data_IF_570010340284
#
_entry.id   IF_570010340284
#
_cell.length_a   1.000
_cell.length_b   1.000
_cell.length_c   1.000
_cell.angle_alpha   90.00
_cell.angle_beta   90.00
_cell.angle_gamma   90.00
#
_symmetry.space_group_name_H-M   'P 1'
#
loop_
_entity.id
_entity.type
_entity.pdbx_description
1 polymer ?
#
# COMPACT_ATOMS: atom_id res chain seq x y z
N UNK A 1 15.59 -7.46 -22.61
CA UNK A 1 14.29 -6.88 -23.75
C UNK A 1 13.53 -5.84 -22.63
N UNK A 2 13.84 -4.45 -22.74
CA UNK A 2 13.19 -3.30 -22.27
C UNK A 2 12.18 -2.73 -22.68
N UNK A 3 11.07 -2.41 -21.86
CA UNK A 3 9.38 -2.34 -22.42
C UNK A 3 9.75 -0.56 -23.26
N UNK A 4 8.87 -0.49 -24.47
CA UNK A 4 9.09 0.93 -24.77
C UNK A 4 7.99 1.44 -23.95
N UNK A 5 8.03 2.82 -23.64
CA UNK A 5 7.59 3.86 -22.90
C UNK A 5 5.86 3.84 -22.42
N UNK A 6 5.32 3.71 -23.46
CA UNK A 6 3.68 3.45 -23.13
C UNK A 6 3.75 2.12 -22.34
N UNK A 7 4.01 1.14 -23.34
CA UNK A 7 4.33 0.02 -21.92
C UNK A 7 4.28 0.20 -20.43
N UNK A 8 5.16 0.63 -20.27
CA UNK A 8 5.46 0.93 -18.71
C UNK A 8 5.11 1.65 -17.96
N UNK A 9 4.36 2.53 -18.93
CA UNK A 9 3.18 3.40 -18.04
C UNK A 9 1.86 2.65 -17.66
N UNK A 10 1.48 1.53 -18.99
CA UNK A 10 0.36 1.01 -18.65
C UNK A 10 0.44 -0.31 -17.33
N UNK A 11 1.52 -0.60 -17.17
CA UNK A 11 2.30 -1.18 -15.65
C UNK A 11 2.00 0.04 -14.86
N UNK A 12 2.64 0.85 -14.89
CA UNK A 12 2.13 1.69 -13.63
C UNK A 12 1.20 1.99 -13.35
N UNK A 13 0.74 2.14 -14.30
CA UNK A 13 -0.90 2.54 -14.37
C UNK A 13 -1.69 1.24 -13.23
N UNK A 14 -1.38 0.15 -13.73
CA UNK A 14 -2.34 -0.75 -13.65
C UNK A 14 -1.97 -1.03 -12.11
N UNK A 15 -0.45 -1.21 -12.08
CA UNK A 15 -0.12 -1.29 -10.49
C UNK A 15 -1.02 -0.43 -9.51
N UNK A 16 -0.78 1.05 -9.86
CA UNK A 16 -1.49 2.30 -9.06
C UNK A 16 -2.33 1.56 -8.70
N UNK A 17 -3.41 0.99 -9.75
CA UNK A 17 -5.29 1.14 -9.84
C UNK A 17 -5.55 -0.09 -8.50
N UNK A 18 -4.68 -1.38 -8.91
CA UNK A 18 -4.70 -2.26 -7.86
C UNK A 18 -4.62 -2.22 -6.76
N UNK A 19 -3.32 -1.48 -6.13
CA UNK A 19 -3.30 -0.97 -5.36
C UNK A 19 -4.39 -0.24 -4.60
N UNK A 20 -4.86 1.01 -5.23
CA UNK A 20 -6.00 1.57 -4.99
C UNK A 20 -7.34 0.82 -4.98
N UNK A 21 -7.28 -0.47 -5.14
CA UNK A 21 -8.21 -1.29 -4.82
C UNK A 21 -8.27 -2.18 -4.31
N UNK A 22 -7.38 -1.84 -2.75
CA UNK A 22 -6.92 -2.31 -2.00
C UNK A 22 -6.23 -4.32 -2.70
N UNK A 23 -6.29 -4.75 -3.78
CA UNK A 23 -6.12 -5.91 -4.62
C UNK A 23 -4.45 -6.10 -4.75
N UNK A 24 -3.89 -6.23 -3.55
CA UNK A 24 -2.36 -6.23 -3.12
C UNK A 24 -2.03 -7.92 -3.69
N UNK A 25 -2.75 -8.78 -3.95
CA UNK A 25 -2.32 -10.22 -4.36
C UNK A 25 -1.93 -9.61 -5.93
N UNK A 26 -3.07 -9.33 -6.54
CA UNK A 26 -2.98 -9.17 -8.09
C UNK A 26 -1.94 -7.91 -8.63
N UNK A 27 -1.64 -7.28 -7.69
CA UNK A 27 -0.60 -5.76 -7.83
C UNK A 27 0.74 -6.67 -7.81
N UNK A 28 0.67 -7.85 -6.86
CA UNK A 28 1.76 -7.98 -6.43
C UNK A 28 2.70 -9.10 -7.64
N UNK A 29 1.61 -10.21 -7.95
CA UNK A 29 1.33 -10.72 -9.33
C UNK A 29 1.96 -10.09 -10.39
N UNK A 30 1.75 -8.72 -10.54
CA UNK A 30 1.81 -8.37 -12.02
C UNK A 30 3.44 -7.42 -11.61
N UNK A 31 3.63 -7.30 -10.47
CA UNK A 31 5.05 -6.48 -9.87
C UNK A 31 6.42 -7.79 -10.07
N UNK A 32 5.67 -9.12 -9.31
CA UNK A 32 6.89 -9.93 -9.98
C UNK A 32 7.26 -10.16 -11.42
N UNK A 33 6.31 -10.03 -12.19
CA UNK A 33 6.05 -10.58 -13.42
C UNK A 33 6.75 -9.20 -14.57
N UNK A 34 7.33 -8.02 -13.87
CA UNK A 34 7.24 -6.66 -14.77
C UNK A 34 9.08 -6.56 -13.84
N UNK A 35 9.38 -6.91 -12.63
CA UNK A 35 10.65 -6.97 -12.56
C UNK A 35 11.84 -6.71 -13.35
N UNK A 36 12.04 -7.46 -14.41
CA UNK A 36 13.05 -7.85 -14.95
C UNK A 36 12.58 -6.61 -16.22
N UNK A 37 11.36 -6.63 -16.46
CA UNK A 37 11.46 -5.71 -17.21
C UNK A 37 11.06 -3.71 -16.91
N UNK A 38 11.32 -3.62 -15.79
CA UNK A 38 11.62 -2.27 -15.43
C UNK A 38 12.94 -1.75 -15.03
N UNK A 39 14.41 -2.34 -15.72
CA UNK A 39 15.19 -2.09 -15.77
C UNK A 39 15.98 -1.09 -16.27
N UNK A 40 16.58 0.06 -15.76
CA UNK A 40 16.36 1.20 -16.38
C UNK A 40 15.58 1.98 -16.14
N UNK A 41 14.23 1.89 -15.37
CA UNK A 41 12.88 2.52 -15.49
C UNK A 41 12.88 3.02 -14.17
N UNK A 42 13.23 4.09 -13.77
CA UNK A 42 13.04 4.91 -12.55
C UNK A 42 11.21 4.52 -11.97
N UNK A 43 10.59 4.98 -12.81
CA UNK A 43 9.00 5.28 -12.43
C UNK A 43 8.12 3.54 -12.33
N UNK A 44 8.64 2.37 -13.35
CA UNK A 44 8.60 1.47 -13.11
C UNK A 44 8.72 0.69 -11.69
N UNK A 45 9.99 1.22 -11.51
CA UNK A 45 10.56 0.60 -10.46
C UNK A 45 10.08 0.77 -9.15
N UNK A 46 9.72 1.97 -8.82
CA UNK A 46 8.90 2.47 -7.95
C UNK A 46 8.10 2.73 -7.59
N UNK A 47 6.80 2.14 -8.66
CA UNK A 47 5.59 1.67 -8.56
C UNK A 47 5.81 0.03 -8.28
N UNK A 48 6.52 -0.29 -8.33
CA UNK A 48 7.03 -1.91 -7.81
C UNK A 48 7.24 -2.07 -6.14
N UNK A 49 8.39 -0.99 -6.20
CA UNK A 49 8.45 -0.86 -4.71
C UNK A 49 7.67 -0.79 -4.46
N UNK A 50 6.48 0.37 -4.12
CA UNK A 50 5.32 0.66 -3.59
C UNK A 50 4.57 -0.36 -3.59
N UNK A 51 4.49 -1.16 -4.62
CA UNK A 51 3.44 -2.51 -4.55
C UNK A 51 4.14 -3.72 -3.44
N UNK A 52 5.25 -3.53 -3.31
CA UNK A 52 6.03 -4.40 -2.02
C UNK A 52 5.98 -4.07 -1.07
N UNK A 53 5.95 -2.85 -0.97
CA UNK A 53 5.81 -2.25 0.82
C UNK A 53 4.22 -2.49 0.89
N UNK A 54 3.82 -2.13 0.03
CA UNK A 54 2.04 -2.15 0.44
C UNK A 54 1.62 -4.06 0.79
N UNK A 55 2.42 -4.65 0.00
CA UNK A 55 2.16 -6.04 -0.37
C UNK A 55 2.83 -6.96 1.60
N UNK A 56 3.52 -6.00 2.32
CA UNK A 56 4.24 -6.37 2.84
C UNK A 56 5.53 -6.88 2.75
N UNK A 57 6.21 -6.82 1.79
CA UNK A 57 7.21 -7.71 0.93
C UNK A 57 8.53 -6.72 1.17
N UNK A 58 9.20 -6.41 2.46
CA UNK A 58 9.71 -5.27 2.97
C UNK A 58 11.39 -5.47 2.45
N UNK A 59 11.78 -6.60 1.72
CA UNK A 59 13.07 -7.33 2.11
C UNK A 59 12.73 -6.96 0.46
N UNK A 60 11.86 -7.57 -0.76
CA UNK A 60 11.78 -7.09 -1.97
C UNK A 60 11.35 -5.61 -2.48
N UNK A 61 10.79 -4.93 -1.81
CA UNK A 61 10.91 -3.53 -1.79
C UNK A 61 12.15 -2.77 -1.40
N UNK A 62 13.00 -3.26 -0.14
CA UNK A 62 14.30 -2.51 -0.45
C UNK A 62 14.74 -2.44 -1.33
N UNK A 63 15.24 -3.99 -1.95
CA UNK A 63 15.98 -4.34 -3.39
C UNK A 63 15.39 -3.59 -4.35
N UNK A 64 14.55 -2.91 -4.80
CA UNK A 64 13.98 -2.59 -6.13
C UNK A 64 13.74 -0.67 -5.19
N UNK A 65 13.93 -0.34 -4.19
CA UNK A 65 14.45 0.88 -3.81
C UNK A 65 16.06 1.41 -4.14
N UNK A 66 16.72 0.01 -3.82
CA UNK A 66 18.52 0.82 -4.03
C UNK A 66 18.48 0.78 -5.74
N UNK A 67 18.10 -0.27 -6.28
CA UNK A 67 18.05 -0.13 -7.50
C UNK A 67 17.38 0.87 -8.13
N UNK A 68 16.31 1.62 -8.17
CA UNK A 68 15.54 3.03 -8.39
C UNK A 68 16.53 4.18 -7.90
N UNK A 69 16.89 4.33 -6.86
CA UNK A 69 17.93 5.22 -6.39
C UNK A 69 19.11 5.42 -7.69
N UNK A 70 19.82 4.02 -7.56
CA UNK A 70 21.28 4.11 -9.23
C UNK A 70 20.65 4.63 -10.20
N UNK A 71 19.36 3.87 -10.50
CA UNK A 71 18.57 5.03 -11.53
C UNK A 71 18.82 6.34 -11.99
N UNK A 72 18.13 6.73 -10.52
CA UNK A 72 17.70 8.57 -10.30
C UNK A 72 18.55 9.06 -10.44
N UNK A 73 20.08 8.84 -10.05
CA UNK A 73 21.36 9.71 -10.24
C UNK A 73 21.44 9.72 -11.63
N UNK A 74 20.89 8.79 -12.23
CA UNK A 74 21.04 9.21 -13.79
C UNK A 74 20.30 9.96 -14.59
N UNK A 75 18.93 10.20 -14.22
CA UNK A 75 18.06 11.00 -14.68
C UNK A 75 17.55 12.32 -14.25
N UNK A 76 18.02 13.12 -14.86
CA UNK A 76 17.62 14.64 -15.16
C UNK A 76 16.41 14.73 -14.36
N UNK A 77 16.21 16.07 -13.36
CA UNK A 77 14.95 16.20 -12.93
C UNK A 77 13.72 15.11 -11.97
N UNK A 78 14.80 13.85 -11.57
CA UNK A 78 13.89 13.22 -10.86
C UNK A 78 13.90 14.05 -9.30
N UNK A 79 13.11 13.74 -8.91
CA UNK A 79 12.88 14.75 -7.45
C UNK A 79 12.47 13.68 -6.36
N UNK A 80 11.90 12.63 -6.93
CA UNK A 80 11.06 11.45 -6.65
C UNK A 80 12.08 11.05 -5.50
N UNK A 81 11.42 11.40 -4.00
CA UNK A 81 11.80 10.79 -2.81
C UNK A 81 11.38 9.61 -2.61
N UNK A 82 12.05 8.25 -3.26
CA UNK A 82 12.00 6.92 -2.73
C UNK A 82 11.78 6.97 -0.96
N UNK A 83 10.78 6.72 -0.57
CA UNK A 83 10.31 6.86 1.05
C UNK A 83 11.04 6.05 1.99
N UNK A 84 12.35 5.80 2.17
CA UNK A 84 13.67 5.13 2.46
C UNK A 84 13.52 5.11 4.03
N UNK A 85 13.19 6.42 4.31
CA UNK A 85 13.01 6.64 5.86
C UNK A 85 12.14 5.80 6.86
N UNK A 86 10.92 6.17 5.90
CA UNK A 86 9.54 5.66 6.62
C UNK A 86 9.51 3.79 6.48
N UNK A 87 10.24 3.73 5.73
CA UNK A 87 9.91 2.65 5.11
C UNK A 87 10.86 2.06 6.08
N UNK A 88 11.95 1.92 5.85
CA UNK A 88 13.32 1.52 7.17
C UNK A 88 12.05 1.57 8.69
N UNK A 89 11.62 2.65 9.23
CA UNK A 89 11.06 2.82 9.95
C UNK A 89 10.00 1.74 10.44
N UNK A 90 9.21 1.83 9.01
CA UNK A 90 7.80 0.29 9.06
C UNK A 90 8.46 -1.20 9.46
N UNK A 91 9.44 -1.31 8.66
CA UNK A 91 10.59 -2.35 8.80
C UNK A 91 11.11 -2.93 10.20
N UNK A 92 11.76 -1.87 10.38
CA UNK A 92 12.30 -1.53 11.83
C UNK A 92 11.21 -1.98 13.04
N UNK A 93 9.97 -1.77 13.10
CA UNK A 93 8.89 -1.39 14.14
C UNK A 93 8.09 -2.79 13.92
N UNK A 94 8.23 -3.23 12.68
CA UNK A 94 7.38 -4.96 12.55
C UNK A 94 8.69 -6.06 13.02
N UNK A 95 9.73 -5.83 12.54
CA UNK A 95 10.84 -6.52 13.47
C UNK A 95 11.11 -6.40 14.97
N UNK A 96 10.85 -5.37 15.27
CA UNK A 96 10.91 -4.83 17.34
C UNK A 96 9.56 -5.88 17.46
N UNK A 97 8.11 -5.96 16.92
CA UNK A 97 7.14 -6.43 17.40
C UNK A 97 6.81 -8.26 16.92
N UNK A 98 7.99 -8.13 16.59
CA UNK A 98 8.00 -9.72 16.03
C UNK A 98 6.90 -9.84 15.15
N UNK A 99 6.61 -8.75 14.11
CA UNK A 99 5.47 -9.43 12.91
C UNK A 99 6.22 -9.87 11.34
N UNK A 100 5.74 -10.97 11.06
CA UNK A 100 5.99 -11.50 9.46
C UNK A 100 5.19 -11.15 8.89
N UNK A 101 5.79 -11.19 7.31
CA UNK A 101 5.26 -10.47 6.12
C UNK A 101 3.58 -10.54 5.70
N UNK A 102 3.74 -12.29 6.13
CA UNK A 102 2.52 -13.37 5.92
C UNK A 102 1.70 -13.13 7.40
N UNK A 103 1.89 -12.86 8.15
CA UNK A 103 1.21 -12.28 9.15
C UNK A 103 0.41 -11.18 9.03
N UNK A 104 1.10 -10.33 8.76
CA UNK A 104 0.38 -8.24 8.39
C UNK A 104 -0.53 -8.60 6.87
N UNK A 105 -0.28 -9.68 5.75
CA UNK A 105 -0.85 -9.87 4.59
C UNK A 105 -2.56 -10.15 5.26
N UNK A 106 -2.57 -10.90 6.16
CA UNK A 106 -3.36 -11.62 6.25
C UNK A 106 -4.30 -10.98 7.39
N UNK A 107 -3.58 -9.72 8.15
CA UNK A 107 -4.65 -8.53 9.04
C UNK A 107 -5.14 -7.91 7.93
N UNK A 108 -4.32 -7.26 7.07
CA UNK A 108 -4.93 -6.16 5.89
C UNK A 108 -5.84 -6.84 4.93
N UNK A 109 -5.79 -8.50 4.41
CA UNK A 109 -7.08 -9.16 3.95
C UNK A 109 -8.00 -9.12 4.47
N UNK A 110 -7.57 -9.24 5.81
CA UNK A 110 -9.11 -10.06 6.71
C UNK A 110 -10.02 -8.03 6.69
N UNK A 111 -9.31 -7.12 7.07
CA UNK A 111 -10.02 -5.97 7.11
C UNK A 111 -10.59 -5.69 5.69
N UNK A 112 -9.91 -6.35 4.30
CA UNK A 112 -10.68 -5.76 2.79
C UNK A 112 -11.91 -6.53 3.27
N UNK A 113 -11.75 -7.78 3.17
CA UNK A 113 -12.38 -9.10 3.62
C UNK A 113 -13.95 -8.86 4.13
N UNK A 114 -13.86 -8.02 5.19
CA UNK A 114 -15.16 -7.19 5.71
C UNK A 114 -15.41 -6.42 5.24
N UNK A 115 -15.06 -5.28 4.53
CA UNK A 115 -15.11 -4.05 3.70
C UNK A 115 -16.42 -4.72 2.18
N UNK A 116 -15.72 -6.00 1.83
CA UNK A 116 -16.00 -6.44 0.19
C UNK A 116 -17.26 -7.62 0.62
N UNK A 117 -17.74 -7.86 2.24
CA UNK A 117 -18.84 -8.50 2.21
C UNK A 117 -20.08 -7.87 2.98
N UNK A 118 -19.73 -6.15 3.12
CA UNK A 118 -20.59 -5.86 3.42
C UNK A 118 -21.21 -5.00 2.25
N UNK A 119 -23.02 -4.65 1.75
CA UNK A 119 -23.69 -4.46 0.67
C UNK A 119 -23.34 -3.08 0.48
N UNK A 120 -22.72 -2.92 -0.48
CA UNK A 120 -22.63 -1.43 -1.04
C UNK A 120 -21.56 -0.53 -0.60
N UNK A 121 -20.44 -0.95 0.19
CA UNK A 121 -19.48 -0.76 0.11
C UNK A 121 -18.59 0.11 -1.00
N UNK A 122 -18.81 -0.37 -2.50
CA UNK A 122 -18.51 -0.20 -3.55
C UNK A 122 -18.55 1.35 -4.03
N UNK A 123 -17.95 2.34 -4.68
CA UNK A 123 -16.38 1.99 -4.99
C UNK A 123 -15.36 1.65 -3.60
N UNK A 124 -14.40 0.53 -3.33
CA UNK A 124 -13.22 0.95 -2.99
C UNK A 124 -11.84 2.12 -3.10
N UNK A 125 -11.92 2.53 -2.21
CA UNK A 125 -10.27 3.11 -2.50
C UNK A 125 -9.36 3.32 -1.33
N UNK A 126 -8.09 3.11 -1.59
CA UNK A 126 -7.60 2.56 -0.90
C UNK A 126 -6.51 3.34 -0.39
N UNK A 127 -6.09 3.96 0.30
CA UNK A 127 -4.47 4.80 0.85
C UNK A 127 -3.89 3.66 1.92
N UNK A 128 -2.53 4.61 2.33
CA UNK A 128 -2.04 4.77 3.33
C UNK A 128 -0.89 5.52 4.18
N UNK A 129 -0.91 5.84 5.06
CA UNK A 129 -0.08 6.89 5.67
C UNK A 129 0.88 6.48 6.50
N UNK A 130 2.05 6.58 6.21
CA UNK A 130 3.36 5.80 7.26
C UNK A 130 3.53 6.76 8.49
N UNK A 131 3.71 6.39 9.34
CA UNK A 131 3.95 7.94 10.83
C UNK A 131 5.75 7.97 10.55
N UNK A 132 6.40 9.03 11.35
CA UNK A 132 7.69 9.04 11.12
C UNK A 132 7.88 7.84 12.12
N UNK A 133 7.69 7.33 13.14
CA UNK A 133 7.67 5.87 14.02
C UNK A 133 7.57 4.96 13.23
N UNK A 134 6.86 4.64 11.57
CA UNK A 134 7.06 3.51 11.05
C UNK A 134 5.68 2.38 11.09
N UNK A 135 4.70 3.09 12.12
CA UNK A 135 3.46 2.51 12.10
C UNK A 135 2.58 2.85 11.09
N UNK A 136 1.44 2.11 10.46
CA UNK A 136 0.97 2.16 9.12
C UNK A 136 -0.35 2.43 9.48
N UNK A 137 -0.91 3.52 8.59
CA UNK A 137 -2.56 3.64 8.54
C UNK A 137 -3.15 3.44 7.25
N UNK A 138 -3.68 2.59 7.32
CA UNK A 138 -4.27 1.61 6.08
C UNK A 138 -6.34 2.58 6.30
N UNK A 139 -6.10 3.54 5.03
CA UNK A 139 -7.47 4.22 4.63
C UNK A 139 -8.50 3.45 3.79
N UNK A 140 -9.50 3.05 4.10
CA UNK A 140 -10.27 2.52 3.13
C UNK A 140 -11.85 2.90 2.82
N UNK A 141 -11.51 3.87 1.27
CA UNK A 141 -12.45 4.97 1.29
C UNK A 141 -13.81 3.77 0.42
N UNK A 142 -15.41 4.42 1.23
CA UNK A 142 -16.35 4.08 0.51
C UNK A 142 -17.20 4.75 0.26
N UNK A 143 -18.30 4.59 -0.51
CA UNK A 143 -19.06 5.58 -0.78
C UNK A 143 -20.53 4.96 0.34
N UNK A 144 -20.33 5.27 1.48
CA UNK A 144 -20.75 5.10 2.52
C UNK A 144 -21.07 6.83 3.79
N UNK A 145 -21.63 6.51 4.88
CA UNK A 145 -21.82 8.07 5.52
C UNK A 145 -20.58 7.50 6.64
N UNK A 146 -20.66 8.28 7.66
CA UNK A 146 -19.52 8.39 8.24
C UNK A 146 -19.74 7.20 9.95
N UNK A 147 -21.12 6.99 9.84
CA UNK A 147 -21.92 6.18 11.26
C UNK A 147 -21.68 4.93 10.46
N UNK A 148 -22.11 4.68 8.92
CA UNK A 148 -21.45 3.43 8.45
C UNK A 148 -20.13 2.98 8.15
N UNK A 149 -19.19 3.73 8.10
CA UNK A 149 -17.87 3.66 8.65
C UNK A 149 -17.40 3.46 9.97
N UNK A 150 -17.54 3.72 10.64
CA UNK A 150 -17.26 3.65 12.16
C UNK A 150 -18.04 2.17 12.47
N UNK A 151 -18.95 2.00 11.95
CA UNK A 151 -19.45 0.32 12.41
C UNK A 151 -18.83 -0.90 11.30
N UNK A 152 -18.46 -0.31 10.24
CA UNK A 152 -17.26 -1.25 9.60
C UNK A 152 -15.68 -1.26 10.00
N UNK A 153 -15.54 -0.23 10.83
CA UNK A 153 -14.29 -0.20 11.31
C UNK A 153 -14.91 -1.25 12.72
N UNK A 154 -15.73 -1.13 13.48
CA UNK A 154 -15.93 -1.94 14.73
C UNK A 154 -15.85 -3.68 13.89
N UNK A 155 -16.39 -3.78 12.86
CA UNK A 155 -16.49 -4.97 12.30
C UNK A 155 -15.06 -5.67 11.88
N UNK A 156 -14.38 -4.72 11.42
CA UNK A 156 -12.82 -4.91 11.02
C UNK A 156 -12.50 -5.38 12.75
N UNK A 157 -12.30 -4.54 13.24
CA UNK A 157 -11.81 -5.08 14.65
C UNK A 157 -12.67 -6.07 15.08
N UNK A 158 -13.56 -6.67 15.38
CA UNK A 158 -13.94 -8.15 15.80
C UNK A 158 -13.46 -9.04 14.92
N UNK A 159 -13.33 -8.97 13.96
CA UNK A 159 -12.90 -10.17 12.76
C UNK A 159 -11.43 -10.17 13.24
N UNK A 160 -10.39 -9.25 13.28
CA UNK A 160 -9.35 -9.39 13.75
C UNK A 160 -9.06 -10.04 14.81
N UNK A 161 -9.59 -9.80 15.80
CA UNK A 161 -9.64 -10.68 17.25
C UNK A 161 -10.26 -11.81 17.51
N UNK A 162 -10.99 -12.08 16.81
CA UNK A 162 -11.90 -13.54 16.55
C UNK A 162 -10.66 -14.48 15.78
N UNK A 163 -9.79 -13.96 14.79
CA UNK A 163 -9.00 -14.47 13.88
C UNK A 163 -7.91 -14.80 14.29
N UNK A 164 -7.22 -13.20 14.89
CA UNK A 164 -5.23 -13.26 15.61
C UNK A 164 -5.25 -13.08 16.82
N UNK A 165 -4.72 -13.55 17.51
CA UNK A 165 -4.06 -13.92 18.92
C UNK A 165 -3.58 -12.15 18.85
N UNK A 166 -2.57 -11.56 18.02
CA UNK A 166 -2.59 -9.85 18.11
C UNK A 166 -2.81 -9.39 16.67
N UNK A 167 -3.46 -8.17 16.81
CA UNK A 167 -4.09 -7.68 15.69
C UNK A 167 -3.48 -6.59 15.20
N UNK A 168 -1.87 -6.50 15.08
CA UNK A 168 -0.94 -5.61 15.09
C UNK A 168 -1.26 -4.26 15.21
N UNK A 169 -1.74 -3.86 16.33
CA UNK A 169 -2.11 -2.33 16.63
C UNK A 169 -0.50 -1.40 16.09
N UNK A 170 0.33 -2.13 17.35
CA UNK A 170 1.63 -1.03 17.21
C UNK A 170 2.25 -1.07 16.00
N UNK A 171 2.10 -1.65 14.97
CA UNK A 171 2.46 -1.35 13.51
C UNK A 171 1.08 -1.04 12.44
N UNK A 172 0.57 -1.63 12.86
CA UNK A 172 -0.74 -1.04 11.70
C UNK A 172 -1.87 -0.49 12.10
N UNK A 173 -2.89 0.10 11.40
CA UNK A 173 -4.55 0.93 11.95
C UNK A 173 -5.15 0.40 10.52
N UNK A 174 -6.59 0.37 10.94
CA UNK A 174 -7.06 0.06 9.56
C UNK A 174 -8.67 0.86 10.16
N UNK A 175 -8.71 1.87 9.16
CA UNK A 175 -10.09 3.24 9.41
C UNK A 175 -10.77 3.24 7.69
N UNK A 176 -12.11 2.44 8.01
CA UNK A 176 -12.75 3.46 6.76
C UNK A 176 -13.65 4.42 7.01
N UNK A 177 -13.64 5.29 6.13
CA UNK A 177 -13.63 6.45 5.96
C UNK A 177 -14.70 6.43 4.81
N UNK A 178 -15.30 8.03 4.87
CA UNK A 178 -16.58 8.20 3.36
C UNK A 178 -15.58 8.71 2.42
N UNK A 179 -15.79 8.20 0.69
CA UNK A 179 -15.15 8.27 -0.05
C UNK A 179 -15.01 10.13 -0.19
N UNK A 180 -15.70 10.68 0.33
CA UNK A 180 -15.54 12.65 0.32
C UNK A 180 -14.64 12.67 0.65
N UNK A 181 -13.60 12.04 2.23
CA UNK A 181 -12.58 12.23 2.37
C UNK A 181 -11.18 12.20 1.90
N UNK A 182 -11.72 11.52 0.76
CA UNK A 182 -10.70 11.12 -0.60
C UNK A 182 -10.27 12.19 -0.81
N UNK A 183 -11.28 13.13 -1.46
CA UNK A 183 -11.01 14.34 -2.01
C UNK A 183 -10.27 15.53 -1.65
N UNK A 184 -10.74 15.66 -0.16
CA UNK A 184 -10.58 16.35 1.03
C UNK A 184 -9.20 16.43 1.16
N UNK A 185 -8.33 15.43 1.42
CA UNK A 185 -6.69 14.78 1.74
C UNK A 185 -6.10 14.99 -0.05
N UNK A 186 -6.83 15.35 -1.24
CA UNK A 186 -5.69 15.62 -1.87
C UNK A 186 -5.92 17.29 -2.78
N UNK A 187 -6.44 18.28 -2.01
CA UNK A 187 -6.27 19.61 -1.93
C UNK A 187 -5.41 20.40 -1.05
N UNK A 188 -5.25 19.28 0.59
CA UNK A 188 -4.24 20.09 0.76
C UNK A 188 -2.34 19.29 0.28
N UNK A 189 -2.68 18.49 -0.73
CA UNK A 189 -1.28 18.26 -1.02
C UNK A 189 -0.74 18.96 -2.76
N UNK A 190 -1.85 19.91 -2.75
CA UNK A 190 -1.70 20.90 -3.48
C UNK A 190 -1.06 22.49 -3.31
N UNK A 191 -1.33 22.45 -1.81
CA UNK A 191 -0.91 23.75 -1.35
C UNK A 191 0.55 24.00 -1.17
#
# INVERSE_FOLDING_TARGET
>A
MHLVPQESLLKVNLLTTLLNLADIDAATALADRSIELAKGNVRLLTAIASTYVTAFRAEDAVRVIEEASKVAEHVPGYSGALGTKALKAACALRALHGYGDAELRELFKTAVTVLREFDGVGPLRYTNVTSDEGSVMHHFHVMQTAEVCAELDWRIADRLVENFERAGEEVLTFSCLPLGAYFDLNEDALG
#
